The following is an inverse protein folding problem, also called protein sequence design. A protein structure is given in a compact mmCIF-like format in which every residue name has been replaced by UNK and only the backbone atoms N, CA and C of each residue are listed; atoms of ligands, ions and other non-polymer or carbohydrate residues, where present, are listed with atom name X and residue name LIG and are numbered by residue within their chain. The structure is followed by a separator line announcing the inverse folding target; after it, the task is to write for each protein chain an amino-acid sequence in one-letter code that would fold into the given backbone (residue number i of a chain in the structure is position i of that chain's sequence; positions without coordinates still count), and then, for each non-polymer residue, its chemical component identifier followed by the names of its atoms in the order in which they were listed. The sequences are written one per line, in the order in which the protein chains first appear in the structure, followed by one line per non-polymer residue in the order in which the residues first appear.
data_IF_304448057009
#
_entry.id   IF_304448057009
#
_cell.length_a   1.000
_cell.length_b   1.000
_cell.length_c   1.000
_cell.angle_alpha   90.00
_cell.angle_beta   90.00
_cell.angle_gamma   90.00
#
_symmetry.space_group_name_H-M   'P 1'
#
loop_
_entity.id
_entity.type
_entity.pdbx_description
1 polymer ?
#
# COMPACT_ATOMS: atom_id res chain seq x y z
N UNK A 1 -11.76 -18.87 -30.84
CA UNK A 1 -11.70 -17.80 -29.64
C UNK A 1 -12.71 -16.76 -29.80
N UNK A 2 -12.46 -16.03 -30.80
CA UNK A 2 -13.34 -15.31 -31.00
C UNK A 2 -15.05 -15.73 -31.58
N UNK A 3 -15.05 -16.56 -32.06
CA UNK A 3 -16.11 -17.59 -32.45
C UNK A 3 -16.65 -18.22 -31.27
N UNK A 4 -15.57 -18.75 -30.52
CA UNK A 4 -16.28 -19.54 -29.24
C UNK A 4 -16.86 -18.26 -27.86
N UNK A 5 -16.46 -17.15 -28.09
CA UNK A 5 -16.81 -15.85 -26.93
C UNK A 5 -18.00 -15.16 -27.57
N UNK A 6 -18.28 -15.41 -28.96
CA UNK A 6 -19.83 -15.11 -29.32
C UNK A 6 -20.60 -15.76 -29.09
N UNK A 7 -20.63 -17.20 -28.83
CA UNK A 7 -21.19 -17.97 -28.68
C UNK A 7 -21.68 -18.34 -26.83
N UNK A 8 -20.59 -17.94 -26.36
CA UNK A 8 -20.81 -17.90 -25.00
C UNK A 8 -21.77 -16.27 -24.39
N UNK A 9 -21.14 -15.38 -24.96
CA UNK A 9 -21.88 -13.98 -24.74
C UNK A 9 -23.19 -14.19 -25.65
N UNK A 10 -23.69 -15.21 -26.59
CA UNK A 10 -25.42 -15.52 -26.70
C UNK A 10 -25.81 -16.37 -25.61
N UNK A 11 -24.94 -17.32 -25.20
CA UNK A 11 -25.90 -18.40 -24.53
C UNK A 11 -25.67 -17.89 -23.09
N UNK A 12 -24.91 -16.16 -22.57
CA UNK A 12 -25.19 -15.71 -21.41
C UNK A 12 -26.21 -15.16 -21.49
N UNK A 13 -26.86 -14.24 -22.41
CA UNK A 13 -27.70 -13.59 -22.63
C UNK A 13 -29.28 -14.42 -22.25
N UNK A 14 -29.74 -15.28 -22.31
CA UNK A 14 -30.66 -16.13 -22.14
C UNK A 14 -30.65 -16.64 -20.85
N UNK A 15 -29.09 -16.54 -20.04
CA UNK A 15 -28.97 -17.94 -19.16
C UNK A 15 -29.86 -17.21 -17.86
N UNK A 16 -29.85 -18.06 -16.63
CA UNK A 16 -30.59 -18.12 -15.62
C UNK A 16 -29.19 -17.66 -14.50
N UNK A 17 -28.44 -16.46 -14.39
CA UNK A 17 -27.73 -15.84 -13.57
C UNK A 17 -28.03 -16.42 -12.34
N UNK A 18 -27.51 -17.74 -11.80
CA UNK A 18 -28.24 -17.74 -10.09
C UNK A 18 -26.85 -16.67 -9.13
N UNK A 19 -27.17 -16.01 -8.06
CA UNK A 19 -26.22 -15.58 -7.63
C UNK A 19 -25.95 -16.32 -5.73
N UNK A 20 -24.35 -15.88 -5.79
CA UNK A 20 -24.17 -16.71 -4.72
C UNK A 20 -22.99 -15.68 -4.01
N UNK A 21 -22.55 -15.37 -2.90
CA UNK A 21 -22.19 -14.81 -2.09
C UNK A 21 -21.31 -15.67 -1.33
N UNK A 22 -20.00 -15.72 -1.03
CA UNK A 22 -19.31 -15.86 0.04
C UNK A 22 -19.55 -15.26 0.89
N UNK A 23 -19.27 -15.98 2.59
CA UNK A 23 -18.96 -15.23 4.20
C UNK A 23 -17.96 -13.95 3.92
N UNK A 24 -18.13 -13.60 5.00
CA UNK A 24 -16.96 -12.04 5.03
C UNK A 24 -15.54 -12.83 5.60
N UNK A 25 -14.80 -12.84 4.42
CA UNK A 25 -13.47 -13.38 5.35
C UNK A 25 -12.49 -11.93 5.52
N UNK A 26 -12.10 -12.07 6.94
CA UNK A 26 -11.00 -10.57 7.13
C UNK A 26 -9.79 -11.36 6.68
N UNK A 27 -9.21 -10.12 6.50
CA UNK A 27 -7.79 -9.81 4.85
C UNK A 27 -7.29 -8.55 5.51
N UNK A 28 -5.62 -8.72 6.13
CA UNK A 28 -5.16 -7.95 6.61
C UNK A 28 -3.67 -7.37 5.66
N UNK A 29 -4.09 -5.82 5.15
CA UNK A 29 -3.39 -5.06 4.62
C UNK A 29 -1.89 -4.70 5.22
N UNK A 30 -1.13 -5.27 5.23
CA UNK A 30 0.43 -5.22 5.72
C UNK A 30 0.46 -3.26 5.57
N UNK A 31 1.21 -2.88 6.80
CA UNK A 31 1.68 -1.44 6.92
C UNK A 31 3.04 -1.25 5.51
N UNK A 32 3.21 -0.12 5.03
CA UNK A 32 4.45 0.02 4.08
C UNK A 32 5.98 -0.04 5.03
N UNK A 33 6.94 -0.32 4.56
CA UNK A 33 8.23 -0.80 4.94
C UNK A 33 9.14 0.67 5.12
N UNK A 34 9.89 0.74 6.11
CA UNK A 34 10.58 2.22 6.20
C UNK A 34 10.89 2.42 4.76
N UNK A 35 11.46 3.61 4.50
CA UNK A 35 12.14 3.88 3.17
C UNK A 35 13.64 3.75 3.46
N UNK A 36 14.20 3.05 2.72
CA UNK A 36 15.78 2.90 2.05
C UNK A 36 15.64 4.01 0.98
N UNK A 37 16.79 4.28 -0.08
CA UNK A 37 17.57 5.10 -1.04
C UNK A 37 16.42 4.64 -2.25
N UNK A 38 16.48 3.09 -2.57
CA UNK A 38 15.76 2.59 -3.57
C UNK A 38 14.44 2.82 -3.69
N UNK A 39 13.91 2.51 -2.23
CA UNK A 39 12.39 2.59 -2.50
C UNK A 39 11.82 3.77 -1.94
N UNK A 40 12.20 4.81 -1.44
CA UNK A 40 12.26 6.59 -1.32
C UNK A 40 12.14 7.10 -3.09
N UNK A 41 13.05 6.64 -3.99
CA UNK A 41 13.22 7.34 -5.46
C UNK A 41 11.77 6.23 -6.26
N UNK A 42 11.87 4.93 -5.87
CA UNK A 42 10.56 4.54 -6.67
C UNK A 42 9.26 5.05 -6.16
N UNK A 43 9.25 5.36 -4.98
CA UNK A 43 7.70 6.20 -4.68
C UNK A 43 7.29 7.16 -4.97
N UNK A 44 8.66 8.23 -4.84
CA UNK A 44 8.59 9.39 -5.25
C UNK A 44 8.33 9.75 -6.65
N UNK A 45 9.29 8.49 -7.71
CA UNK A 45 8.78 8.92 -9.24
C UNK A 45 7.30 8.54 -9.78
N UNK A 46 6.72 7.52 -8.77
CA UNK A 46 5.19 6.96 -8.52
C UNK A 46 4.00 7.87 -8.16
N UNK A 47 3.97 8.62 -6.96
CA UNK A 47 3.34 9.22 -6.24
C UNK A 47 3.66 11.10 -6.74
N UNK A 48 4.84 11.58 -6.67
CA UNK A 48 5.36 13.17 -7.00
C UNK A 48 5.65 13.00 -8.48
N UNK A 49 6.16 11.85 -9.81
CA UNK A 49 6.57 12.29 -10.82
C UNK A 49 8.08 12.99 -10.99
N UNK A 50 8.88 12.42 -9.38
CA UNK A 50 10.21 13.48 -9.42
C UNK A 50 11.29 12.40 -9.70
N UNK A 51 12.30 12.23 -10.89
CA UNK A 51 13.31 11.37 -10.86
C UNK A 51 14.50 11.21 -10.31
N UNK A 52 14.72 9.71 -10.14
CA UNK A 52 15.50 9.63 -9.20
C UNK A 52 16.78 10.30 -8.80
N UNK A 53 17.64 11.12 -9.89
CA UNK A 53 18.06 12.83 -9.02
C UNK A 53 17.45 13.62 -8.52
N UNK A 54 16.24 13.75 -9.32
CA UNK A 54 15.74 15.27 -8.14
C UNK A 54 15.23 14.67 -6.96
N UNK A 55 14.67 13.50 -6.89
CA UNK A 55 14.53 12.91 -5.77
C UNK A 55 15.58 13.21 -4.34
N UNK A 56 16.87 12.91 -5.10
CA UNK A 56 17.97 12.62 -4.07
C UNK A 56 18.61 14.54 -4.25
N UNK A 57 18.57 15.20 -4.88
CA UNK A 57 18.99 16.51 -4.64
C UNK A 57 18.25 17.36 -3.56
N UNK A 58 16.46 16.91 -3.60
CA UNK A 58 15.49 16.94 -2.91
C UNK A 58 15.56 16.74 -1.43
N UNK A 59 16.19 15.03 -1.07
CA UNK A 59 16.63 14.62 -0.14
C UNK A 59 18.16 15.11 0.69
N UNK A 60 18.85 15.65 -0.28
CA UNK A 60 20.20 15.87 0.43
C UNK A 60 19.66 17.06 0.99
N UNK A 61 19.28 18.05 0.80
CA UNK A 61 18.46 19.44 1.10
C UNK A 61 17.60 19.29 2.21
N UNK A 62 17.13 18.64 2.13
CA UNK A 62 15.97 17.76 3.82
C UNK A 62 16.71 17.71 4.38
N UNK A 63 18.01 16.39 4.33
CA UNK A 63 18.99 16.24 5.67
C UNK A 63 19.65 17.39 5.92
N UNK A 64 20.80 18.42 5.27
CA UNK A 64 21.21 19.18 5.22
C UNK A 64 20.54 20.40 6.13
N UNK A 65 19.63 20.33 6.26
CA UNK A 65 18.59 21.36 6.74
C UNK A 65 18.58 20.93 8.36
N UNK A 66 18.28 19.27 8.21
CA UNK A 66 18.37 18.76 9.91
C UNK A 66 16.27 18.02 9.86
N UNK A 67 15.75 18.04 8.41
CA UNK A 67 14.47 17.59 8.47
C UNK A 67 14.21 16.13 8.37
N UNK A 68 15.34 15.27 7.45
CA UNK A 68 15.47 13.93 8.11
C UNK A 68 16.63 13.67 8.12
N UNK A 69 16.54 11.68 7.80
CA UNK A 69 18.16 10.81 8.10
C UNK A 69 18.53 10.88 6.98
N UNK A 70 19.78 10.87 7.09
CA UNK A 70 20.87 10.46 5.87
C UNK A 70 19.73 9.60 4.97
N UNK A 71 19.83 10.40 3.62
CA UNK A 71 19.04 9.57 2.65
C UNK A 71 19.91 8.31 1.54
N UNK A 72 21.03 8.23 1.92
CA UNK A 72 22.06 7.14 1.56
C UNK A 72 21.89 5.59 2.47
N UNK A 73 20.88 4.98 2.18
CA UNK A 73 21.07 3.98 3.11
C UNK A 73 20.21 2.74 2.78
N UNK A 74 19.97 1.47 2.58
CA UNK A 74 19.64 0.43 2.21
C UNK A 74 18.73 -0.25 3.86
N UNK A 75 19.29 0.14 4.76
CA UNK A 75 18.97 -0.24 5.96
C UNK A 75 17.13 -0.10 6.19
N UNK A 76 16.15 -0.53 6.69
CA UNK A 76 15.12 -0.39 6.65
C UNK A 76 14.22 -0.49 8.39
N UNK A 77 15.31 -0.06 9.23
CA UNK A 77 15.42 -0.16 10.68
C UNK A 77 15.71 1.52 11.36
N UNK A 78 14.78 1.32 12.38
CA UNK A 78 14.36 2.99 12.69
C UNK A 78 15.60 2.57 14.20
N UNK A 79 15.95 3.41 14.71
CA UNK A 79 17.00 3.98 15.87
C UNK A 79 15.66 3.37 17.36
N UNK A 80 16.15 2.77 18.71
CA UNK A 80 15.04 2.49 19.66
C UNK A 80 14.76 3.89 20.38
N UNK A 81 15.62 4.83 20.25
CA UNK A 81 14.77 6.57 20.53
C UNK A 81 13.50 6.75 19.81
N UNK A 82 13.90 7.00 18.30
CA UNK A 82 12.89 7.21 17.41
C UNK A 82 11.35 6.03 17.42
N UNK A 83 11.84 4.70 17.44
CA UNK A 83 10.59 4.17 17.96
C UNK A 83 9.82 4.51 19.18
N UNK A 84 10.10 4.93 19.82
CA UNK A 84 9.81 5.34 21.63
C UNK A 84 8.66 6.84 21.16
N UNK A 85 9.58 7.90 20.58
CA UNK A 85 8.59 8.99 20.34
C UNK A 85 7.98 8.40 18.71
N UNK A 86 7.94 7.75 18.07
CA UNK A 86 6.96 7.35 17.13
C UNK A 86 6.10 6.39 18.06
N UNK A 87 6.03 5.33 18.76
CA UNK A 87 5.11 5.33 19.81
C UNK A 87 3.97 6.07 20.26
N UNK A 88 4.88 7.01 21.52
CA UNK A 88 4.11 8.25 21.97
C UNK A 88 3.04 9.05 21.24
N UNK A 89 3.89 9.56 20.01
CA UNK A 89 2.84 10.27 18.96
C UNK A 89 1.86 9.53 18.18
N UNK A 90 1.80 7.91 17.95
CA UNK A 90 0.83 7.24 17.52
C UNK A 90 -0.11 7.55 18.63
N UNK A 91 0.48 6.92 20.04
CA UNK A 91 -0.45 6.93 20.88
C UNK A 91 -1.30 8.27 21.36
N UNK A 92 -0.80 8.99 21.43
CA UNK A 92 -1.36 10.36 21.53
C UNK A 92 -2.80 10.81 20.48
N UNK A 93 -2.14 10.49 19.37
CA UNK A 93 -2.56 11.35 17.95
C UNK A 93 -3.92 10.13 17.53
N UNK A 94 -3.84 8.53 17.50
CA UNK A 94 -4.99 7.89 17.13
C UNK A 94 -5.27 6.89 17.91
N UNK A 95 -4.13 7.12 19.21
CA UNK A 95 -4.71 5.61 19.96
C UNK A 95 -4.17 4.40 20.21
N UNK A 96 -3.81 3.93 21.44
CA UNK A 96 -3.06 2.35 21.65
C UNK A 96 -3.39 1.10 20.41
N UNK A 97 -4.27 1.46 19.90
CA UNK A 97 -4.96 -0.04 18.75
C UNK A 97 -4.33 0.64 17.79
N UNK A 98 -3.66 1.27 17.51
CA UNK A 98 -2.97 2.09 16.33
C UNK A 98 -1.26 1.67 16.50
N UNK A 99 -0.89 1.24 17.32
CA UNK A 99 0.41 1.07 17.10
C UNK A 99 0.90 -0.62 16.78
N UNK A 100 1.75 -0.42 16.05
CA UNK A 100 1.99 -2.01 15.63
C UNK A 100 2.34 -2.84 16.69
N UNK A 101 1.99 -3.85 16.66
CA UNK A 101 2.64 -5.22 17.72
C UNK A 101 3.90 -5.38 16.95
N UNK A 102 4.68 -5.14 16.04
CA UNK A 102 5.62 -5.72 15.84
C UNK A 102 6.57 -3.96 15.59
N UNK A 103 6.05 -3.31 16.49
CA UNK A 103 7.09 -1.94 16.08
C UNK A 103 8.56 -1.92 16.62
N UNK A 104 8.48 -2.93 17.30
CA UNK A 104 10.04 -3.26 18.21
C UNK A 104 10.86 -3.94 17.31
N UNK A 105 10.65 -4.53 16.51
CA UNK A 105 11.26 -5.39 15.26
C UNK A 105 12.01 -4.51 13.88
N UNK A 106 10.98 -3.10 13.72
CA UNK A 106 11.62 -1.93 12.93
C UNK A 106 12.89 -1.20 14.19
N UNK A 107 13.22 -1.71 14.97
CA UNK A 107 14.32 -1.11 15.70
C UNK A 107 15.43 -1.90 15.31
N UNK A 108 16.66 -0.82 15.14
CA UNK A 108 18.24 -1.36 15.07
C UNK A 108 18.87 -2.50 15.80
N UNK A 109 19.45 -3.54 15.56
CA UNK A 109 19.51 -4.42 16.62
C UNK A 109 18.67 -5.06 17.35
N UNK A 110 17.74 -5.58 16.90
CA UNK A 110 16.45 -6.42 17.30
C UNK A 110 16.22 -6.98 15.52
N UNK A 111 17.66 -8.06 15.71
CA UNK A 111 16.92 -9.53 14.77
C UNK A 111 17.01 -10.56 15.62
N UNK A 112 15.59 -11.35 15.63
CA UNK A 112 15.70 -12.66 15.97
C UNK A 112 16.00 -14.11 14.82
N UNK A 113 16.18 -13.65 13.91
CA UNK A 113 16.92 -14.77 13.12
C UNK A 113 18.21 -14.14 12.03
N UNK A 114 19.06 -15.11 11.90
CA UNK A 114 20.35 -14.94 11.45
C UNK A 114 21.25 -14.01 11.45
N UNK A 115 22.19 -14.01 12.31
CA UNK A 115 23.67 -13.18 11.70
C UNK A 115 23.76 -13.94 10.73
N UNK A 116 23.86 -13.75 9.45
CA UNK A 116 24.64 -14.07 8.12
C UNK A 116 25.27 -13.19 7.81
N UNK A 117 26.63 -13.26 8.74
CA UNK A 117 27.81 -12.24 7.71
C UNK A 117 27.38 -11.24 6.98
N UNK A 118 27.31 -9.65 8.03
CA UNK A 118 28.11 -8.34 7.77
C UNK A 118 28.60 -8.46 8.78
N UNK A 119 30.24 -8.31 8.37
CA UNK A 119 31.06 -7.64 9.07
C UNK A 119 31.37 -6.46 8.81
N UNK A 120 30.52 -5.78 8.84
CA UNK A 120 30.61 -4.47 8.78
C UNK A 120 30.09 -2.91 9.66
N UNK A 121 31.10 -2.71 10.72
CA UNK A 121 30.13 -1.97 11.40
C UNK A 121 29.40 -0.31 10.75
N UNK A 122 29.08 -0.66 9.19
CA UNK A 122 27.96 -0.09 8.81
C UNK A 122 26.63 -0.02 8.94
N UNK A 123 26.12 -0.78 9.83
CA UNK A 123 25.11 -0.95 10.46
C UNK A 123 24.21 -0.17 11.30
N UNK A 124 25.12 1.04 11.74
CA UNK A 124 24.22 2.26 12.31
C UNK A 124 23.57 3.18 10.95
N UNK A 125 23.27 2.73 9.95
CA UNK A 125 22.13 3.72 9.38
C UNK A 125 20.68 3.23 9.36
N UNK A 126 20.31 4.49 10.09
CA UNK A 126 18.76 4.16 10.08
C UNK A 126 18.23 4.38 8.70
N UNK A 127 16.93 4.01 8.82
CA UNK A 127 16.17 4.08 7.34
C UNK A 127 15.98 5.66 7.42
N UNK A 128 15.04 6.44 6.11
CA UNK A 128 15.15 7.22 5.52
C UNK A 128 14.04 7.86 6.53
N UNK A 129 13.82 8.66 7.13
CA UNK A 129 12.42 9.34 8.49
C UNK A 129 12.84 10.75 8.43
N UNK A 130 11.64 11.43 8.78
CA UNK A 130 11.90 12.44 9.41
C UNK A 130 12.52 12.98 11.11
N UNK A 131 13.50 13.45 11.12
CA UNK A 131 14.20 14.00 12.36
C UNK A 131 13.23 14.17 13.61
N UNK A 132 12.12 14.68 12.96
CA UNK A 132 11.03 15.26 14.39
C UNK A 132 10.07 14.33 13.32
N UNK A 133 9.03 13.64 14.17
CA UNK A 133 8.29 12.93 13.64
C UNK A 133 6.57 13.59 13.72
N UNK A 134 6.53 14.76 14.92
CA UNK A 134 5.51 15.75 15.26
C UNK A 134 5.63 16.95 14.37
N UNK A 135 6.75 17.48 13.40
CA UNK A 135 6.66 18.50 12.69
C UNK A 135 6.17 17.94 11.25
N UNK A 136 4.90 18.69 10.82
CA UNK A 136 3.72 18.15 10.36
C UNK A 136 4.01 19.52 8.99
N UNK A 137 4.96 20.55 9.35
CA UNK A 137 4.70 21.44 8.17
C UNK A 137 6.42 21.89 7.99
N UNK A 138 7.50 22.06 7.03
CA UNK A 138 8.15 22.97 7.02
C UNK A 138 8.03 24.08 6.44
N UNK A 139 8.68 25.20 7.53
CA UNK A 139 8.64 26.79 7.13
C UNK A 139 8.35 27.10 5.43
N UNK A 140 8.14 28.15 5.56
CA UNK A 140 7.93 28.89 4.12
C UNK A 140 8.85 28.84 3.37
N UNK A 141 10.16 28.96 3.95
CA UNK A 141 11.61 29.13 3.27
C UNK A 141 12.02 27.72 2.40
N UNK A 142 11.08 26.99 2.79
CA UNK A 142 11.35 25.62 2.11
C UNK A 142 10.86 25.71 0.39
N UNK A 143 11.33 25.14 -0.27
CA UNK A 143 11.13 24.64 -1.74
C UNK A 143 9.73 23.65 -2.06
N UNK A 144 8.52 24.22 -2.52
CA UNK A 144 7.35 23.21 -2.50
C UNK A 144 7.49 21.70 -2.88
N UNK A 145 8.12 21.48 -4.16
CA UNK A 145 8.96 19.72 -4.10
C UNK A 145 9.77 19.16 -2.69
N UNK A 146 10.35 19.86 -2.18
CA UNK A 146 11.07 19.67 -0.94
C UNK A 146 10.59 19.41 -0.17
N UNK A 147 9.25 19.93 0.16
CA UNK A 147 7.87 20.22 1.26
C UNK A 147 7.29 18.46 0.99
N UNK A 148 6.70 18.65 -0.35
CA UNK A 148 6.13 17.11 -1.05
C UNK A 148 6.97 16.03 -0.72
N UNK A 149 8.40 15.78 -1.16
CA UNK A 149 9.11 14.82 -0.83
C UNK A 149 9.57 14.43 0.53
N UNK A 150 9.29 15.23 1.70
CA UNK A 150 9.06 15.52 3.18
C UNK A 150 7.97 14.74 3.29
N UNK A 151 6.59 15.25 2.70
CA UNK A 151 5.29 14.72 3.58
C UNK A 151 5.09 13.55 2.95
N UNK A 152 5.68 12.71 1.74
CA UNK A 152 5.82 11.87 1.23
C UNK A 152 6.50 11.00 2.78
N UNK A 153 7.98 11.21 3.03
CA UNK A 153 8.59 10.84 4.03
C UNK A 153 8.43 10.53 5.66
N UNK A 154 7.33 11.09 5.51
CA UNK A 154 6.32 11.78 6.92
C UNK A 154 5.39 10.40 7.07
N UNK A 155 4.65 10.57 6.22
CA UNK A 155 3.53 9.55 5.57
C UNK A 155 4.18 8.31 5.80
N UNK A 156 4.97 7.90 4.94
CA UNK A 156 5.44 6.51 5.25
C UNK A 156 6.21 6.14 6.43
N UNK A 157 6.64 7.17 7.23
CA UNK A 157 7.36 6.81 8.66
C UNK A 157 6.26 6.17 9.56
N UNK A 158 5.31 7.27 9.18
CA UNK A 158 4.49 7.13 10.33
C UNK A 158 3.13 5.87 10.25
N UNK A 159 2.99 5.67 8.90
CA UNK A 159 1.99 4.45 8.69
C UNK A 159 2.79 3.12 8.56
N UNK A 160 4.84 3.48 8.49
CA UNK A 160 5.39 1.93 8.95
C UNK A 160 5.30 1.45 10.59
N UNK A 161 5.05 2.56 11.17
CA UNK A 161 4.97 2.22 12.82
C UNK A 161 3.95 1.70 13.03
N UNK A 162 2.62 1.72 12.71
CA UNK A 162 1.18 1.44 12.37
C UNK A 162 0.88 0.18 12.30
N UNK A 163 -0.09 0.19 12.89
CA UNK A 163 -0.55 -1.36 12.75
C UNK A 163 -1.34 -2.15 11.43
N UNK A 164 -1.60 -3.26 11.29
CA UNK A 164 -1.66 -3.49 9.86
C UNK A 164 -3.53 -2.66 9.88
N UNK A 165 -4.13 -2.55 8.47
CA UNK A 165 -5.34 -2.03 8.39
C UNK A 165 -6.11 -3.78 8.15
N UNK A 166 -7.39 -3.93 8.56
CA UNK A 166 -7.61 -4.86 8.37
C UNK A 166 -9.39 -4.81 7.41
N UNK A 167 -9.74 -5.81 6.34
CA UNK A 167 -10.59 -5.35 6.15
C UNK A 167 -11.55 -7.12 5.78
N UNK A 168 -13.09 -6.81 5.89
CA UNK A 168 -13.82 -7.76 5.01
C UNK A 168 -13.78 -7.90 4.01
N UNK A 169 -13.80 -8.92 3.25
CA UNK A 169 -13.80 -9.52 2.08
C UNK A 169 -14.84 -10.56 1.34
N UNK A 170 -15.71 -10.44 0.74
CA UNK A 170 -16.70 -11.15 0.26
C UNK A 170 -16.52 -11.11 -1.45
N UNK A 171 -16.25 -12.45 -2.20
CA UNK A 171 -16.90 -13.14 -3.49
C UNK A 171 -18.47 -13.01 -3.41
N UNK A 172 -18.82 -12.30 -4.10
CA UNK A 172 -19.87 -12.53 -5.31
C UNK A 172 -19.41 -13.41 -6.58
N UNK A 173 -20.83 -14.46 -6.41
CA UNK A 173 -20.25 -14.85 -7.76
C UNK A 173 -21.72 -14.88 -8.41
N UNK A 174 -21.76 -14.98 -9.83
CA UNK A 174 -23.07 -15.25 -10.37
C UNK A 174 -23.08 -16.17 -11.52
N UNK A 175 -23.38 -17.51 -11.75
CA UNK A 175 -23.34 -18.51 -12.54
C UNK A 175 -23.70 -17.99 -14.30
N UNK A 176 -22.95 -18.96 -14.78
CA UNK A 176 -22.84 -18.40 -16.21
C UNK A 176 -22.68 -19.83 -17.15
N UNK A 177 -23.33 -19.75 -18.21
CA UNK A 177 -22.73 -20.84 -19.16
C UNK A 177 -21.28 -21.52 -18.81
N UNK A 178 -21.57 -23.06 -19.55
CA UNK A 178 -20.27 -23.74 -20.12
C UNK A 178 -19.70 -23.72 -18.87
N UNK A 179 -20.48 -23.95 -17.74
CA UNK A 179 -20.23 -23.88 -16.14
C UNK A 179 -19.22 -22.95 -15.58
N UNK A 180 -19.28 -21.90 -16.35
CA UNK A 180 -18.67 -20.56 -15.97
C UNK A 180 -18.76 -20.08 -15.05
N UNK A 181 -18.35 -18.97 -14.58
CA UNK A 181 -19.01 -17.70 -13.20
C UNK A 181 -18.72 -16.87 -13.65
N UNK A 182 -19.73 -15.62 -13.27
CA UNK A 182 -18.98 -14.14 -13.00
C UNK A 182 -18.59 -13.86 -11.77
N UNK A 183 -17.66 -13.60 -11.63
CA UNK A 183 -17.41 -13.26 -10.53
C UNK A 183 -16.99 -11.43 -10.15
N UNK A 184 -16.79 -11.18 -9.06
CA UNK A 184 -16.84 -9.56 -8.55
C UNK A 184 -16.41 -9.79 -6.61
N UNK A 185 -15.21 -9.35 -7.01
CA UNK A 185 -14.72 -8.99 -5.11
C UNK A 185 -15.25 -7.53 -4.77
N UNK A 186 -15.49 -7.58 -3.19
CA UNK A 186 -15.77 -6.46 -2.69
C UNK A 186 -15.33 -6.13 -1.25
N UNK A 187 -14.79 -5.09 -1.11
CA UNK A 187 -14.11 -5.09 0.50
C UNK A 187 -14.33 -3.99 1.45
N UNK A 188 -14.93 -4.16 3.09
CA UNK A 188 -15.72 -3.42 4.03
C UNK A 188 -14.29 -3.07 4.60
N UNK A 189 -13.88 -1.39 5.05
CA UNK A 189 -12.56 -1.63 6.30
C UNK A 189 -13.89 -1.90 7.25
N UNK A 190 -13.01 -3.02 8.00
CA UNK A 190 -13.13 -3.33 9.52
C UNK A 190 -12.28 -2.44 10.40
N UNK A 191 -11.50 -2.30 9.92
CA UNK A 191 -10.21 -1.35 11.24
C UNK A 191 -9.73 -0.26 9.76
N UNK A 192 -8.95 0.69 9.80
CA UNK A 192 -8.03 1.08 9.49
C UNK A 192 -6.73 1.28 9.69
N UNK A 193 -6.28 0.69 10.56
CA UNK A 193 -4.58 0.58 11.08
C UNK A 193 -4.01 1.99 10.25
N UNK A 194 -2.94 1.35 9.55
CA UNK A 194 -2.12 2.65 8.92
C UNK A 194 -2.62 3.47 7.72
N UNK A 195 -3.83 3.39 7.30
CA UNK A 195 -4.68 3.75 6.54
C UNK A 195 -5.30 5.06 6.45
N UNK A 196 -5.47 5.08 8.03
CA UNK A 196 -6.40 6.50 8.99
C UNK A 196 -5.15 7.44 8.55
N UNK A 197 -4.04 7.40 8.58
CA UNK A 197 -3.11 8.50 7.99
C UNK A 197 -3.40 9.18 6.19
N UNK A 198 -3.22 8.00 4.95
CA UNK A 198 -3.80 8.80 4.06
C UNK A 198 -4.89 8.84 3.85
N UNK A 199 -5.83 8.37 4.49
CA UNK A 199 -7.30 8.17 3.90
C UNK A 199 -7.67 7.31 3.84
N UNK A 200 -9.03 6.65 4.03
CA UNK A 200 -9.71 5.24 3.17
C UNK A 200 -11.28 5.45 3.16
N UNK A 201 -11.27 4.82 2.31
CA UNK A 201 -13.00 4.60 2.21
C UNK A 201 -13.45 4.14 3.55
N UNK A 202 -14.54 4.69 4.05
CA UNK A 202 -14.78 4.39 5.51
C UNK A 202 -16.31 3.71 4.91
N UNK A 203 -16.94 3.42 3.89
CA UNK A 203 -17.98 2.47 4.20
C UNK A 203 -17.94 2.31 2.04
N UNK A 204 -18.08 0.98 2.09
CA UNK A 204 -17.82 0.56 0.48
C UNK A 204 -19.95 0.18 0.32
N UNK A 205 -20.25 1.19 -0.40
CA UNK A 205 -21.66 0.44 -0.86
C UNK A 205 -22.06 -0.49 -1.84
N UNK A 206 -20.71 -1.13 -2.48
CA UNK A 206 -21.08 -2.20 -3.34
C UNK A 206 -20.93 -3.32 -2.59
N UNK A 207 -20.13 -3.24 -0.76
CA UNK A 207 -20.11 -4.30 -0.59
C UNK A 207 -21.82 -4.75 0.28
N UNK A 208 -22.09 -3.37 1.25
CA UNK A 208 -23.57 -3.19 1.64
C UNK A 208 -24.06 -3.96 0.69
N UNK A 209 -24.53 -3.35 -0.82
CA UNK A 209 -25.24 -3.59 -1.42
C UNK A 209 -25.36 -5.26 -2.12
N UNK A 210 -23.82 -5.97 -2.41
CA UNK A 210 -24.13 -7.25 -2.38
C UNK A 210 -24.79 -8.21 -1.36
N UNK A 211 -24.13 -7.86 -0.14
CA UNK A 211 -24.78 -8.29 1.04
C UNK A 211 -26.50 -8.59 1.41
N UNK A 212 -27.01 -7.38 0.67
CA UNK A 212 -28.24 -7.32 0.62
C UNK A 212 -29.35 -8.07 -0.41
N UNK A 213 -28.55 -8.51 -1.24
CA UNK A 213 -28.87 -9.71 -2.20
C UNK A 213 -28.98 -10.80 -1.55
N UNK A 214 -30.43 -11.57 -1.95
CA UNK A 214 -31.29 -13.08 -1.31
C UNK A 214 -29.94 -14.20 -2.26
N UNK A 215 -29.63 -15.19 -1.66
CA UNK A 215 -28.62 -16.05 -2.13
C UNK A 215 -29.67 -17.30 -3.04
N UNK A 216 -29.15 -17.47 -4.23
CA UNK A 216 -29.79 -18.21 -5.51
C UNK A 216 -30.90 -17.43 -5.89
N UNK A 217 -30.87 -15.97 -5.69
CA UNK A 217 -32.07 -15.44 -7.05
C UNK A 217 -31.21 -15.53 -8.19
N UNK A 218 -32.53 -15.62 -9.22
CA UNK A 218 -31.86 -15.03 -10.78
C UNK A 218 -31.61 -13.34 -10.55
N UNK A 219 -30.51 -13.01 -11.32
CA UNK A 219 -30.63 -11.73 -11.41
C UNK A 219 -30.27 -11.45 -13.23
N UNK A 220 -31.16 -10.45 -13.70
CA UNK A 220 -31.13 -10.19 -14.33
C UNK A 220 -29.53 -9.07 -15.03
N UNK A 221 -29.24 -9.14 -16.21
CA UNK A 221 -27.68 -7.92 -16.42
C UNK A 221 -28.95 -6.82 -17.02
N UNK A 222 -27.75 -5.57 -16.96
CA UNK A 222 -28.06 -4.63 -17.97
C UNK A 222 -27.33 -4.20 -19.09
N UNK A 223 -25.88 -5.05 -19.26
CA UNK A 223 -25.15 -5.31 -19.78
C UNK A 223 -24.07 -6.37 -19.86
N UNK A 224 -23.90 -6.78 -21.01
CA UNK A 224 -22.82 -8.01 -20.96
C UNK A 224 -22.33 -7.86 -22.39
N UNK A 225 -20.55 -7.93 -22.08
CA UNK A 225 -19.57 -7.73 -22.78
C UNK A 225 -18.40 -8.36 -22.78
N UNK A 226 -17.80 -8.85 -24.05
CA UNK A 226 -16.28 -9.25 -23.87
C UNK A 226 -15.74 -7.95 -23.92
N UNK A 227 -14.46 -7.91 -23.50
CA UNK A 227 -12.75 -7.27 -23.82
C UNK A 227 -11.81 -7.90 -24.26
N UNK A 228 -11.53 -7.53 -25.45
CA UNK A 228 -10.09 -8.03 -25.57
C UNK A 228 -9.03 -7.68 -25.08
N UNK A 229 -7.73 -8.18 -24.12
CA UNK A 229 -7.11 -8.16 -23.57
C UNK A 229 -5.57 -8.39 -23.70
N UNK A 230 -5.06 -7.88 -24.19
CA UNK A 230 -3.22 -8.29 -24.90
C UNK A 230 -3.05 -8.19 -23.58
N UNK A 231 -2.36 -9.56 -22.86
CA UNK A 231 -1.24 -9.91 -21.86
C UNK A 231 0.51 -9.67 -22.48
N UNK A 232 1.45 -9.54 -21.36
CA UNK A 232 2.59 -9.74 -21.67
C UNK A 232 3.10 -8.90 -22.42
N UNK A 233 2.48 -7.46 -22.78
CA UNK A 233 3.12 -6.28 -23.58
C UNK A 233 4.01 -6.08 -22.87
N UNK A 234 5.23 -6.02 -23.66
CA UNK A 234 6.62 -5.55 -23.22
C UNK A 234 6.56 -4.15 -22.53
N UNK A 235 6.31 -3.34 -21.78
CA UNK A 235 6.57 -2.47 -20.71
C UNK A 235 8.25 -1.80 -21.29
N UNK A 236 8.09 -0.40 -21.57
CA UNK A 236 9.63 -0.02 -21.35
C UNK A 236 9.82 0.76 -19.76
N UNK A 237 10.75 -0.01 -19.41
CA UNK A 237 11.46 0.54 -17.80
C UNK A 237 10.56 2.20 -17.54
N UNK A 238 10.26 1.97 -16.62
CA UNK A 238 10.43 3.74 -15.56
C UNK A 238 11.11 3.65 -14.84
N UNK A 239 11.67 4.42 -14.52
CA UNK A 239 12.56 5.41 -13.65
C UNK A 239 12.90 4.52 -12.41
N UNK A 240 11.45 4.05 -11.19
CA UNK A 240 11.13 3.51 -10.54
C UNK A 240 11.36 1.77 -10.47
N UNK A 241 10.63 1.44 -11.78
CA UNK A 241 11.09 -0.29 -12.35
C UNK A 241 12.47 -0.49 -12.91
N UNK A 242 13.36 0.53 -13.07
CA UNK A 242 14.70 0.41 -13.20
C UNK A 242 15.35 0.62 -12.16
N UNK A 243 15.31 1.46 -10.86
CA UNK A 243 15.64 1.31 -9.97
C UNK A 243 15.56 0.31 -9.03
N UNK A 244 14.18 -0.37 -8.96
CA UNK A 244 14.03 -1.59 -8.51
C UNK A 244 14.56 -2.79 -9.07
N UNK A 245 15.14 -3.03 -10.40
CA UNK A 245 15.67 -3.89 -11.07
C UNK A 245 17.03 -3.55 -10.62
N UNK A 246 17.36 -2.85 -10.67
CA UNK A 246 19.02 -2.46 -9.98
C UNK A 246 19.56 -2.55 -8.71
N UNK A 247 18.59 -2.75 -7.59
CA UNK A 247 18.77 -3.04 -6.19
C UNK A 247 18.97 -4.32 -5.67
#
# INVERSE_FOLDING_TARGET
VEEDMEVFLEESGDFDHQYNISEPKKVDKKQPLPFTTSTLQQKASNELHFSPKQTMSLAQKLYENGYITYMRTDSKKYSKEFILKATSFIKKTYGNKYISSNINQLAVGCSTKSKKNNNNAQEAHEAIRPTDIEKKQLPATIDSRAKRLYQLILRNTLESCMSLAQYLTISATITAPQKHLYRYTAEQVAFPGWKIVGGYEKENAIYHFLLKIKKQSILSYKKIYSKLVLKDLKTHYTEARLVQQLE
#
